data_IF_115090302357
#
_entry.id   IF_115090302357
#
_cell.length_a   1.000
_cell.length_b   1.000
_cell.length_c   1.000
_cell.angle_alpha   90.00
_cell.angle_beta   90.00
_cell.angle_gamma   90.00
#
_symmetry.space_group_name_H-M   'P 1'
#
loop_
_entity.id
_entity.type
_entity.pdbx_description
1 polymer ?
#
# COMPACT_ATOMS: atom_id res chain seq x y z
N UNK A 1 -17.81 -2.51 -5.54
CA UNK A 1 -17.03 -2.03 -4.04
C UNK A 1 -15.59 -2.53 -3.77
N UNK A 2 -15.31 -3.78 -3.94
CA UNK A 2 -14.02 -4.08 -3.81
C UNK A 2 -12.59 -3.77 -4.72
N UNK A 3 -13.14 -3.04 -5.65
CA UNK A 3 -11.80 -2.08 -6.20
C UNK A 3 -11.80 -0.75 -5.95
N UNK A 4 -12.60 -0.36 -4.99
CA UNK A 4 -12.67 1.26 -4.07
C UNK A 4 -11.95 0.72 -2.91
N UNK A 5 -11.78 -0.38 -2.09
CA UNK A 5 -11.34 -0.77 -0.93
C UNK A 5 -9.92 -0.88 -1.39
N UNK A 6 -9.13 -1.73 -2.42
CA UNK A 6 -8.00 -2.13 -2.78
C UNK A 6 -7.40 -0.40 -3.69
N UNK A 7 -8.18 0.67 -4.01
CA UNK A 7 -7.70 1.53 -4.47
C UNK A 7 -7.60 2.43 -3.56
N UNK A 8 -8.76 2.72 -1.87
CA UNK A 8 -8.31 3.35 -0.83
C UNK A 8 -6.96 2.57 0.27
N UNK A 9 -6.39 1.05 -0.33
CA UNK A 9 -5.29 0.55 0.09
C UNK A 9 -4.51 1.26 -0.62
N UNK A 10 -4.02 1.25 -2.12
CA UNK A 10 -2.79 1.88 -2.71
C UNK A 10 -2.94 3.59 -2.11
N UNK A 11 -4.13 4.27 -1.90
CA UNK A 11 -3.67 5.53 -1.45
C UNK A 11 -2.58 5.61 -0.25
N UNK A 12 -3.25 5.08 1.09
CA UNK A 12 -2.92 4.78 2.08
C UNK A 12 -1.58 3.79 2.03
N UNK A 13 -1.36 2.86 1.33
CA UNK A 13 0.24 3.00 1.36
C UNK A 13 0.82 3.68 0.19
N UNK A 14 0.34 4.72 -0.82
CA UNK A 14 1.40 5.34 -1.11
C UNK A 14 1.64 6.78 -0.68
N UNK A 15 0.70 7.21 0.55
CA UNK A 15 0.96 8.71 1.20
C UNK A 15 1.85 7.46 2.79
N UNK A 16 1.83 6.50 2.89
CA UNK A 16 2.10 6.59 4.29
C UNK A 16 3.52 5.68 3.97
N UNK A 17 4.06 5.33 3.01
CA UNK A 17 5.24 4.51 2.95
C UNK A 17 6.03 5.58 3.21
N UNK A 18 6.27 7.19 2.12
CA UNK A 18 7.33 7.68 2.51
C UNK A 18 7.38 8.54 3.71
N UNK A 19 6.84 8.36 4.79
CA UNK A 19 6.43 9.14 6.15
C UNK A 19 6.94 8.53 6.92
N UNK A 20 7.94 8.90 8.25
CA UNK A 20 8.23 7.98 9.01
C UNK A 20 6.91 7.65 10.34
N UNK A 21 6.23 7.20 9.31
CA UNK A 21 4.49 6.82 10.34
C UNK A 21 4.26 5.11 10.33
N UNK A 22 5.34 4.63 10.11
CA UNK A 22 4.85 2.72 9.77
C UNK A 22 3.73 2.75 8.80
N UNK A 23 4.03 2.55 7.60
CA UNK A 23 3.42 1.60 6.42
C UNK A 23 2.09 0.31 6.29
N UNK A 24 3.22 -0.79 6.94
CA UNK A 24 2.50 -1.51 7.52
C UNK A 24 1.38 -1.32 8.84
N UNK A 25 1.73 -0.56 9.62
CA UNK A 25 0.96 -0.77 10.55
C UNK A 25 -0.88 -0.01 10.21
N UNK A 26 -0.69 0.77 9.11
CA UNK A 26 -1.75 1.81 8.85
C UNK A 26 -2.57 0.63 7.55
N UNK A 27 -1.92 -0.15 6.95
CA UNK A 27 -2.32 -1.38 5.63
C UNK A 27 -2.79 -2.57 6.90
N UNK A 28 -2.40 -2.97 8.02
CA UNK A 28 -3.11 -3.84 8.92
C UNK A 28 -4.54 -3.42 9.60
N UNK A 29 -4.47 -2.08 10.34
CA UNK A 29 -5.56 -1.60 10.60
C UNK A 29 -6.69 -1.26 9.41
N UNK A 30 -6.01 -0.83 8.38
CA UNK A 30 -7.32 -0.29 6.91
C UNK A 30 -8.04 -1.43 6.77
N UNK A 31 -7.19 -2.60 6.44
CA UNK A 31 -7.55 -4.21 6.28
C UNK A 31 -8.88 -4.39 7.82
N UNK A 32 -8.46 -4.27 8.29
CA UNK A 32 -9.41 -5.03 9.29
C UNK A 32 -10.43 -3.74 9.51
N UNK A 33 -10.68 -2.83 9.21
CA UNK A 33 -11.44 -1.47 8.79
C UNK A 33 -12.75 -2.11 7.65
N UNK A 34 -11.79 -2.19 6.85
CA UNK A 34 -12.73 -2.20 5.61
C UNK A 34 -12.70 -4.25 4.94
N UNK A 35 -12.79 -4.84 6.04
CA UNK A 35 -12.73 -6.52 5.59
C UNK A 35 -12.62 -7.19 4.86
N UNK A 36 -11.41 -6.89 4.80
CA UNK A 36 -9.95 -7.19 3.65
C UNK A 36 -9.41 -8.11 4.30
N UNK A 37 -9.12 -9.50 3.35
CA UNK A 37 -9.17 -10.86 3.98
C UNK A 37 -7.98 -11.49 3.02
N UNK A 38 -6.63 -10.31 2.61
CA UNK A 38 -6.10 -11.43 1.43
C UNK A 38 -5.43 -12.56 1.89
N UNK A 39 -4.86 -13.33 0.70
CA UNK A 39 -3.96 -14.78 1.12
C UNK A 39 -2.73 -14.41 1.46
N UNK A 40 -2.58 -14.73 2.65
CA UNK A 40 -1.28 -13.84 3.47
C UNK A 40 -0.77 -12.86 3.27
N UNK A 41 0.27 -12.39 3.39
CA UNK A 41 0.90 -10.75 2.66
C UNK A 41 0.72 -10.83 1.25
N UNK A 42 -0.03 -11.33 0.28
CA UNK A 42 0.38 -11.21 -0.85
C UNK A 42 0.25 -9.55 -1.10
N UNK A 43 -1.27 -8.71 -0.59
CA UNK A 43 -1.49 -7.52 -1.06
C UNK A 43 -0.76 -6.77 -0.39
N UNK A 44 -0.11 -6.96 0.88
CA UNK A 44 1.03 -5.97 1.23
C UNK A 44 2.62 -6.01 0.35
N UNK A 45 2.92 -7.17 -0.05
CA UNK A 45 4.06 -7.19 -1.00
C UNK A 45 3.82 -6.62 -2.09
N UNK A 46 2.58 -6.79 -2.71
CA UNK A 46 2.37 -5.69 -3.98
C UNK A 46 2.26 -4.54 -3.57
N UNK A 47 1.67 -3.64 -3.23
CA UNK A 47 1.61 -2.63 -2.67
C UNK A 47 3.08 -1.92 -2.14
N UNK A 48 3.94 -3.11 -1.41
CA UNK A 48 4.80 -2.61 -1.24
C UNK A 48 6.01 -2.55 -2.55
N UNK A 49 5.98 -3.52 -3.67
CA UNK A 49 6.38 -3.34 -4.93
C UNK A 49 5.90 -2.18 -6.06
N UNK A 50 5.03 -1.77 -5.68
CA UNK A 50 4.03 -0.44 -6.18
C UNK A 50 4.84 0.72 -5.88
N UNK A 51 5.11 0.90 -4.89
CA UNK A 51 6.09 2.13 -4.44
C UNK A 51 7.33 1.95 -4.15
N UNK A 52 8.34 0.94 -4.50
CA UNK A 52 9.54 0.54 -5.09
C UNK A 52 9.09 1.05 -6.47
N UNK A 53 8.59 0.41 -7.26
CA UNK A 53 8.45 1.27 -8.87
C UNK A 53 8.15 2.82 -9.04
N UNK A 54 7.23 3.22 -8.10
CA UNK A 54 7.15 4.51 -8.14
C UNK A 54 8.42 5.60 -7.68
N UNK A 55 9.32 5.24 -6.83
CA UNK A 55 10.46 5.61 -6.54
C UNK A 55 11.51 4.84 -7.79
N UNK A 56 11.48 3.91 -8.44
CA UNK A 56 12.70 4.12 -9.13
C UNK A 56 11.66 4.51 -10.76
N UNK A 57 11.19 4.70 -11.00
CA UNK A 57 9.88 5.77 -12.63
C UNK A 57 10.34 7.41 -11.67
N UNK A 58 10.34 7.85 -10.26
CA UNK A 58 10.70 9.20 -10.16
C UNK A 58 12.15 9.77 -10.07
N UNK A 59 13.31 8.35 -9.85
CA UNK A 59 14.45 8.78 -9.78
C UNK A 59 14.98 8.27 -11.09
N UNK A 60 14.12 7.65 -12.24
CA UNK A 60 15.04 7.42 -13.25
C UNK A 60 15.61 8.20 -14.46
N UNK A 61 15.27 9.17 -14.06
CA UNK A 61 16.01 11.06 -14.86
C UNK A 61 16.71 11.96 -14.20
N UNK A 62 16.58 11.03 -12.26
CA UNK A 62 18.41 12.39 -11.81
C UNK A 62 19.33 11.01 -11.86
#
# INVERSE_FOLDING_TARGET
MEILKYLFMGVVQGLTEFLPVSSSGHLVISETFLGINPPGIFLEVALHFASVIAIIIYLRKR
#
